data_IF_027110092134
#
_entry.id   IF_027110092134
#
_cell.length_a   1.000
_cell.length_b   1.000
_cell.length_c   1.000
_cell.angle_alpha   90.00
_cell.angle_beta   90.00
_cell.angle_gamma   90.00
#
_symmetry.space_group_name_H-M   'P 1'
#
loop_
_entity.id
_entity.type
_entity.pdbx_description
1 polymer ?
#
# COMPACT_ATOMS: atom_id res chain seq x y z
N UNK A 1 5.30 -10.04 -12.63
CA UNK A 1 4.45 -8.82 -12.56
C UNK A 1 3.29 -8.96 -12.96
N UNK A 2 3.08 -9.90 -14.27
CA UNK A 2 1.95 -9.95 -15.32
C UNK A 2 1.23 -10.89 -14.17
N UNK A 3 1.56 -11.73 -13.57
CA UNK A 3 0.72 -12.77 -12.63
C UNK A 3 -0.18 -12.29 -11.76
N UNK A 4 0.36 -11.35 -11.11
CA UNK A 4 0.14 -10.42 -10.20
C UNK A 4 -0.96 -9.28 -9.96
N UNK A 5 -0.63 -8.74 -11.54
CA UNK A 5 -2.04 -8.13 -12.26
C UNK A 5 -3.17 -9.37 -12.44
N UNK A 6 -2.47 -9.97 -12.96
CA UNK A 6 -4.10 -10.85 -13.40
C UNK A 6 -4.70 -12.22 -12.54
N UNK A 7 -3.81 -11.90 -11.17
CA UNK A 7 -4.55 -12.73 -9.89
C UNK A 7 -5.64 -11.39 -9.11
N UNK A 8 -4.83 -10.66 -9.32
CA UNK A 8 -5.84 -8.63 -9.15
C UNK A 8 -7.41 -8.73 -9.65
N UNK A 9 -7.45 -8.89 -11.25
CA UNK A 9 -8.00 -9.15 -11.90
C UNK A 9 -9.49 -10.05 -11.54
N UNK A 10 -8.93 -11.12 -11.52
CA UNK A 10 -9.82 -12.31 -11.22
C UNK A 10 -10.39 -11.84 -9.82
N UNK A 11 -9.61 -11.18 -8.61
CA UNK A 11 -10.19 -11.05 -7.25
C UNK A 11 -11.47 -9.68 -7.84
N UNK A 12 -10.78 -8.58 -8.90
CA UNK A 12 -12.40 -7.99 -9.10
C UNK A 12 -13.14 -8.34 -9.42
N UNK A 13 -13.17 -9.17 -10.61
CA UNK A 13 -14.27 -9.71 -11.49
C UNK A 13 -14.89 -10.82 -10.15
N UNK A 14 -14.40 -11.35 -9.80
CA UNK A 14 -15.24 -12.25 -8.48
C UNK A 14 -15.64 -11.27 -7.28
N UNK A 15 -15.63 -10.45 -7.01
CA UNK A 15 -16.03 -9.29 -6.39
C UNK A 15 -17.27 -8.76 -7.00
N UNK A 16 -17.53 -8.52 -8.11
CA UNK A 16 -18.32 -8.03 -9.07
C UNK A 16 -19.67 -9.01 -9.19
N UNK A 17 -19.06 -10.54 -8.87
CA UNK A 17 -20.20 -11.13 -9.92
C UNK A 17 -21.20 -11.61 -8.21
N UNK A 18 -20.08 -11.47 -7.26
CA UNK A 18 -20.76 -11.77 -5.56
C UNK A 18 -21.83 -10.68 -5.57
N UNK A 19 -21.35 -9.47 -5.95
CA UNK A 19 -22.38 -8.04 -5.47
C UNK A 19 -23.86 -8.15 -6.37
N UNK A 20 -23.63 -9.16 -7.39
CA UNK A 20 -24.60 -8.92 -8.32
C UNK A 20 -25.63 -9.82 -8.18
N UNK A 21 -25.20 -11.29 -7.38
CA UNK A 21 -26.01 -12.20 -6.77
C UNK A 21 -26.70 -11.55 -5.40
N UNK A 22 -26.08 -10.63 -4.75
CA UNK A 22 -26.83 -10.34 -2.99
C UNK A 22 -27.68 -9.45 -3.76
N UNK A 23 -27.66 -8.35 -4.57
CA UNK A 23 -28.44 -7.52 -5.51
C UNK A 23 -30.06 -8.26 -5.92
N UNK A 24 -29.57 -9.49 -6.70
CA UNK A 24 -30.41 -10.07 -7.37
C UNK A 24 -31.20 -10.74 -5.83
N UNK A 25 -30.80 -11.31 -5.15
CA UNK A 25 -31.32 -11.90 -3.72
C UNK A 25 -32.49 -10.97 -2.93
N UNK A 26 -32.36 -9.53 -2.93
CA UNK A 26 -32.80 -8.77 -2.17
C UNK A 26 -33.62 -8.35 -2.98
N UNK A 27 -33.61 -8.08 -4.50
CA UNK A 27 -34.60 -7.83 -5.03
C UNK A 27 -35.53 -8.77 -5.42
N UNK A 28 -35.49 -10.36 -5.31
CA UNK A 28 -36.05 -11.31 -5.36
C UNK A 28 -37.29 -11.55 -4.33
N UNK A 29 -36.56 -11.20 -3.40
CA UNK A 29 -37.58 -11.21 -1.82
C UNK A 29 -38.13 -10.17 -1.56
N UNK A 30 -37.76 -9.16 -2.13
CA UNK A 30 -38.79 -7.94 -2.28
C UNK A 30 -40.01 -7.92 -2.94
N UNK A 31 -39.55 -8.80 -4.34
CA UNK A 31 -40.72 -8.68 -5.70
C UNK A 31 -41.95 -10.05 -5.01
N UNK A 32 -41.46 -10.79 -3.55
CA UNK A 32 -42.20 -12.03 -3.66
C UNK A 32 -42.64 -11.45 -2.51
N UNK A 33 -42.45 -10.45 -1.96
CA UNK A 33 -43.76 -10.37 -0.59
C UNK A 33 -44.53 -8.98 -1.22
N UNK A 34 -44.54 -8.41 -2.46
CA UNK A 34 -45.07 -7.35 -3.15
C UNK A 34 -46.08 -7.97 -3.84
N UNK A 35 -45.70 -9.25 -3.91
CA UNK A 35 -46.91 -10.56 -4.95
C UNK A 35 -47.55 -11.18 -3.75
N UNK A 36 -47.80 -10.54 -2.14
CA UNK A 36 -48.35 -11.49 -1.18
C UNK A 36 -49.62 -11.00 -0.99
N UNK A 37 -50.94 -11.58 -1.16
CA UNK A 37 -52.45 -10.58 -0.87
C UNK A 37 -52.54 -10.53 0.67
N UNK A 38 -51.24 -10.45 1.22
CA UNK A 38 -51.50 -10.17 2.96
C UNK A 38 -50.09 -9.49 2.98
N UNK A 39 -49.79 -8.42 3.09
CA UNK A 39 -48.48 -7.55 3.02
C UNK A 39 -48.66 -7.42 4.72
N UNK A 40 -47.89 -8.24 5.55
CA UNK A 40 -47.50 -8.01 6.78
C UNK A 40 -46.64 -6.73 6.40
N UNK A 41 -47.26 -5.65 7.17
CA UNK A 41 -46.01 -4.18 6.72
C UNK A 41 -44.96 -3.71 7.38
N UNK A 42 -45.24 -4.59 8.68
CA UNK A 42 -44.01 -4.84 9.20
C UNK A 42 -42.54 -5.28 9.12
N UNK A 43 -43.26 -6.80 8.54
CA UNK A 43 -42.46 -7.58 7.37
C UNK A 43 -41.85 -6.87 6.05
N UNK A 44 -42.54 -6.36 5.29
CA UNK A 44 -42.12 -5.58 4.09
C UNK A 44 -41.47 -4.41 4.77
N UNK A 45 -41.88 -3.61 5.52
CA UNK A 45 -40.43 -2.73 6.25
C UNK A 45 -39.51 -3.43 6.45
N UNK A 46 -39.33 -3.94 7.47
CA UNK A 46 -37.79 -4.92 7.04
C UNK A 46 -37.48 -5.51 6.22
N UNK A 47 -37.92 -5.89 5.35
CA UNK A 47 -37.02 -6.46 4.15
C UNK A 47 -36.85 -5.07 2.88
N UNK A 48 -37.07 -3.87 2.99
CA UNK A 48 -37.05 -3.05 2.15
C UNK A 48 -35.59 -2.56 3.29
N UNK A 49 -35.71 -2.47 4.26
CA UNK A 49 -34.04 -2.22 5.25
C UNK A 49 -33.55 -3.28 5.16
N UNK A 50 -33.27 -4.24 4.88
CA UNK A 50 -32.15 -5.89 4.51
C UNK A 50 -31.64 -4.84 2.88
N UNK A 51 -32.70 -4.92 2.35
CA UNK A 51 -32.51 -4.66 0.62
C UNK A 51 -31.72 -3.03 0.84
N UNK A 52 -31.54 -2.47 1.68
CA UNK A 52 -30.82 -0.88 1.57
C UNK A 52 -29.92 -1.22 2.01
N UNK A 53 -29.67 -2.17 3.14
CA UNK A 53 -28.68 -2.30 3.73
C UNK A 53 -27.67 -3.38 3.02
N UNK A 54 -28.04 -3.96 2.30
CA UNK A 54 -27.47 -5.20 0.60
C UNK A 54 -26.77 -4.22 0.16
N UNK A 55 -27.89 -3.37 -0.68
CA UNK A 55 -27.33 -2.48 -1.50
C UNK A 55 -26.32 -1.39 -0.94
N UNK A 56 -26.34 -1.41 -0.11
CA UNK A 56 -25.26 0.07 0.86
C UNK A 56 -24.04 -0.96 0.83
N UNK A 57 -24.17 -2.21 0.91
CA UNK A 57 -23.00 -2.88 1.45
C UNK A 57 -22.03 -3.33 -0.26
N UNK A 58 -23.25 -3.41 -1.05
CA UNK A 58 -22.69 -3.35 -2.68
C UNK A 58 -22.16 -2.78 -2.85
N UNK A 59 -22.65 -1.06 -3.23
CA UNK A 59 -22.17 0.11 -3.16
C UNK A 59 -20.53 0.10 -2.91
N UNK A 60 -20.34 -0.06 -1.19
CA UNK A 60 -18.88 0.03 -0.48
C UNK A 60 -17.75 -1.16 -0.88
N UNK A 61 -18.46 -2.03 -1.68
CA UNK A 61 -17.60 -3.19 -2.52
C UNK A 61 -17.53 -2.98 -3.73
N UNK A 62 -18.18 -2.24 -4.71
CA UNK A 62 -17.84 -1.76 -6.23
C UNK A 62 -17.09 -0.36 -5.72
N UNK A 63 -16.94 0.00 -5.02
CA UNK A 63 -15.91 1.92 -3.80
C UNK A 63 -15.09 1.07 -4.08
N UNK A 64 -14.64 0.11 -3.39
CA UNK A 64 -13.44 -0.79 -3.11
C UNK A 64 -12.61 -1.46 -4.79
N UNK A 65 -13.74 -2.08 -5.37
CA UNK A 65 -13.44 -2.58 -6.39
C UNK A 65 -13.41 -1.62 -7.59
N UNK A 66 -13.40 -0.61 -7.67
CA UNK A 66 -12.99 0.44 -8.42
C UNK A 66 -11.73 0.87 -8.15
N UNK A 67 -11.37 1.43 -7.04
CA UNK A 67 -10.08 1.72 -6.39
C UNK A 67 -8.93 0.92 -6.96
N UNK A 68 -9.37 -0.55 -6.46
CA UNK A 68 -8.64 -1.58 -6.85
C UNK A 68 -7.99 -1.28 -8.68
N UNK A 69 -9.44 -0.73 -9.45
CA UNK A 69 -9.03 -1.17 -10.86
C UNK A 69 -8.24 0.21 -11.03
N UNK A 70 -8.32 1.09 -10.58
CA UNK A 70 -7.77 2.41 -10.63
C UNK A 70 -5.97 2.32 -10.34
N UNK A 71 -5.77 1.37 -9.19
CA UNK A 71 -4.38 0.85 -8.69
C UNK A 71 -3.86 0.54 -10.16
N UNK A 72 -4.27 -0.70 -10.41
CA UNK A 72 -4.08 -1.69 -11.42
C UNK A 72 -3.76 -0.62 -12.89
N UNK A 73 -4.84 0.31 -13.26
CA UNK A 73 -4.46 1.10 -14.26
C UNK A 73 -3.37 2.01 -13.72
N UNK A 74 -2.69 2.68 -13.08
CA UNK A 74 -1.75 3.21 -12.97
C UNK A 74 -0.17 2.52 -12.77
N UNK A 75 -0.59 1.29 -12.10
CA UNK A 75 0.52 0.60 -12.15
C UNK A 75 1.53 -0.05 -13.84
N UNK A 76 -0.06 -0.38 -14.34
CA UNK A 76 0.16 -0.35 -16.22
C UNK A 76 0.57 0.53 -16.44
N UNK A 77 0.01 1.63 -16.29
CA UNK A 77 0.24 3.05 -17.41
C UNK A 77 1.66 3.45 -16.83
N UNK A 78 2.35 3.49 -15.57
CA UNK A 78 3.79 3.70 -15.24
C UNK A 78 4.60 2.64 -15.69
N UNK A 79 4.83 1.50 -15.94
CA UNK A 79 5.26 0.34 -16.92
C UNK A 79 5.73 0.43 -18.13
N UNK A 80 4.65 0.73 -18.41
CA UNK A 80 4.75 1.35 -20.12
C UNK A 80 5.04 2.63 -20.75
N UNK A 81 5.39 3.58 -19.64
CA UNK A 81 6.00 4.53 -19.33
C UNK A 81 7.20 4.88 -19.17
N UNK A 82 8.27 3.86 -17.84
CA UNK A 82 9.42 3.56 -17.70
C UNK A 82 9.34 4.45 -16.56
N UNK A 83 8.78 4.62 -15.76
CA UNK A 83 8.52 5.81 -14.69
C UNK A 83 8.58 4.92 -13.31
N UNK A 84 8.15 3.43 -13.70
CA UNK A 84 8.23 2.48 -12.10
C UNK A 84 9.95 2.41 -11.41
N UNK A 85 11.13 2.72 -12.51
CA UNK A 85 12.41 2.87 -11.84
C UNK A 85 12.59 4.28 -11.00
N UNK A 86 11.26 5.58 -10.76
CA UNK A 86 11.41 6.85 -10.57
C UNK A 86 11.45 6.39 -8.71
N UNK A 87 11.79 6.85 -7.99
CA UNK A 87 11.55 7.19 -6.56
C UNK A 87 9.90 7.57 -6.07
N UNK A 88 9.94 7.96 -7.16
CA UNK A 88 8.55 9.32 -7.24
C UNK A 88 6.87 8.03 -7.85
N UNK A 89 7.85 7.04 -8.27
CA UNK A 89 6.24 5.84 -8.78
C UNK A 89 5.90 5.48 -7.47
N UNK A 90 5.94 5.45 -6.31
CA UNK A 90 5.10 5.29 -4.74
C UNK A 90 4.23 6.21 -4.88
N UNK A 91 4.77 7.81 -4.79
CA UNK A 91 4.30 8.96 -5.06
C UNK A 91 2.86 8.84 -6.12
N UNK A 92 2.89 8.09 -6.88
CA UNK A 92 2.19 8.73 -8.03
C UNK A 92 0.82 7.54 -7.75
N UNK A 93 1.37 6.31 -7.34
CA UNK A 93 0.06 4.94 -7.14
C UNK A 93 -0.63 6.01 -6.03
N UNK A 94 -0.06 6.24 -5.16
CA UNK A 94 -0.90 7.38 -3.51
C UNK A 94 -1.93 8.20 -3.81
N UNK A 95 -1.60 8.74 -5.03
CA UNK A 95 -2.76 9.98 -5.29
C UNK A 95 -4.47 9.73 -5.39
N UNK A 96 -4.98 10.40 -4.35
CA UNK A 96 -6.31 10.11 -4.37
C UNK A 96 -7.28 9.67 -6.69
N UNK A 97 -8.37 9.51 -6.04
CA UNK A 97 -8.97 9.07 -7.02
C UNK A 97 -9.30 10.27 -7.79
N UNK A 98 -9.07 10.76 -9.08
CA UNK A 98 -9.98 11.84 -9.72
C UNK A 98 -10.69 11.41 -10.60
N UNK A 99 -11.69 11.94 -10.80
CA UNK A 99 -13.17 11.82 -12.17
C UNK A 99 -12.11 11.68 -13.75
N UNK A 100 -11.53 12.79 -13.47
CA UNK A 100 -10.41 13.01 -14.66
C UNK A 100 -9.35 12.05 -15.13
N UNK A 101 -9.76 10.77 -15.27
CA UNK A 101 -8.79 9.77 -15.43
C UNK A 101 -7.49 9.02 -14.54
N UNK A 102 -6.51 8.31 -14.72
CA UNK A 102 -6.14 7.82 -13.77
C UNK A 102 -5.37 8.24 -12.67
N UNK A 103 -4.57 9.66 -13.28
CA UNK A 103 -3.94 10.02 -12.68
C UNK A 103 -4.28 11.92 -13.18
N UNK A 104 -5.41 12.10 -13.26
CA UNK A 104 -5.53 12.99 -13.79
C UNK A 104 -5.92 13.99 -15.49
N UNK A 105 -6.19 14.57 -16.10
CA UNK A 105 -5.82 14.56 -17.33
C UNK A 105 -4.85 15.55 -17.68
N UNK A 106 -4.44 16.38 -17.09
CA UNK A 106 -3.30 16.79 -17.41
C UNK A 106 -1.57 15.93 -17.71
N UNK A 107 -1.71 15.11 -15.90
CA UNK A 107 -0.47 14.22 -16.27
C UNK A 107 -0.98 12.81 -17.42
N UNK A 108 -2.23 12.34 -17.68
CA UNK A 108 -2.14 11.96 -18.77
C UNK A 108 -1.64 11.57 -20.30
N UNK A 109 -2.39 13.40 -20.25
CA UNK A 109 -1.33 13.63 -21.69
C UNK A 109 0.38 13.84 -21.71
N UNK A 110 0.50 14.32 -20.92
CA UNK A 110 2.27 14.00 -20.37
C UNK A 110 2.45 12.25 -20.56
N UNK A 111 2.07 11.85 -19.86
CA UNK A 111 2.24 10.40 -19.83
C UNK A 111 1.98 9.83 -21.42
N UNK A 112 1.43 10.27 -21.99
CA UNK A 112 0.49 9.69 -23.65
C UNK A 112 1.90 9.86 -24.02
N UNK A 113 2.19 11.65 -24.59
CA UNK A 113 3.77 11.96 -24.79
C UNK A 113 5.10 10.79 -24.46
N UNK A 114 5.02 11.01 -23.45
CA UNK A 114 6.16 10.18 -22.45
C UNK A 114 6.12 8.64 -23.71
N UNK A 115 5.12 8.08 -23.88
CA UNK A 115 4.67 6.64 -23.99
C UNK A 115 5.30 6.59 -25.34
N UNK A 116 4.73 7.67 -26.50
CA UNK A 116 5.19 7.83 -27.85
C UNK A 116 6.73 7.49 -28.23
N UNK A 117 7.29 8.85 -26.75
CA UNK A 117 8.73 8.95 -27.56
C UNK A 117 9.70 7.80 -26.59
N UNK A 118 9.12 7.05 -25.94
CA UNK A 118 9.58 5.52 -25.46
C UNK A 118 9.45 4.43 -26.54
N UNK A 119 8.16 3.83 -26.87
CA UNK A 119 8.02 3.52 -28.23
C UNK A 119 9.09 3.93 -29.31
N UNK A 120 9.14 4.91 -29.70
CA UNK A 120 10.09 5.60 -30.71
C UNK A 120 11.67 5.62 -30.06
N UNK A 121 12.07 5.37 -29.61
CA UNK A 121 13.31 4.99 -28.37
C UNK A 121 13.31 3.95 -28.58
N UNK A 122 12.31 2.52 -28.66
CA UNK A 122 12.91 1.41 -28.60
C UNK A 122 12.70 1.06 -30.39
N UNK A 123 11.97 1.74 -31.01
CA UNK A 123 12.60 1.60 -32.17
C UNK A 123 14.03 1.68 -33.15
N UNK A 124 14.68 2.91 -32.44
CA UNK A 124 15.85 3.76 -32.98
C UNK A 124 17.68 2.81 -31.91
N UNK A 125 16.45 2.21 -30.63
CA UNK A 125 17.47 1.64 -29.75
C UNK A 125 17.17 0.16 -28.99
N UNK A 126 17.47 -0.80 -29.60
CA UNK A 126 16.62 -2.17 -29.18
C UNK A 126 17.41 -2.77 -27.99
N UNK A 127 18.71 -1.90 -27.96
CA UNK A 127 19.49 -2.68 -26.79
C UNK A 127 19.34 -1.88 -25.62
N UNK A 128 18.96 -2.31 -24.59
CA UNK A 128 18.20 -1.86 -23.40
C UNK A 128 19.41 -0.81 -22.52
N UNK A 129 20.95 -1.67 -22.66
CA UNK A 129 21.92 -1.12 -21.89
C UNK A 129 22.01 0.07 -22.66
N UNK A 130 22.06 0.37 -23.86
CA UNK A 130 21.99 2.05 -24.43
C UNK A 130 20.85 3.08 -24.21
N UNK A 131 19.70 2.48 -24.20
CA UNK A 131 18.62 2.89 -23.46
C UNK A 131 18.66 3.52 -22.22
N UNK A 132 19.40 2.95 -21.20
CA UNK A 132 19.47 3.08 -19.95
C UNK A 132 19.95 4.14 -20.01
N UNK A 133 21.37 4.55 -20.47
CA UNK A 133 22.16 5.69 -19.90
C UNK A 133 21.67 6.98 -21.16
N UNK A 134 21.18 7.12 -22.02
CA UNK A 134 20.33 7.91 -22.39
C UNK A 134 19.03 8.57 -21.82
N UNK A 135 18.28 7.86 -21.20
CA UNK A 135 17.25 8.50 -20.80
C UNK A 135 18.20 8.94 -18.93
N UNK A 136 18.85 8.37 -18.52
CA UNK A 136 19.45 9.01 -17.68
C UNK A 136 20.29 10.34 -17.70
N UNK A 137 20.85 10.43 -18.95
CA UNK A 137 21.30 11.56 -19.43
C UNK A 137 20.23 12.69 -19.88
N UNK A 138 19.56 12.44 -20.31
CA UNK A 138 17.89 13.44 -20.53
C UNK A 138 17.49 14.03 -19.19
N UNK A 139 17.62 13.71 -18.12
CA UNK A 139 17.13 14.08 -17.15
C UNK A 139 17.88 15.80 -16.10
N UNK A 140 19.37 15.86 -16.91
CA UNK A 140 20.22 16.96 -16.74
C UNK A 140 19.80 18.52 -17.70
N UNK A 141 19.04 18.31 -18.61
CA UNK A 141 18.59 19.41 -19.17
C UNK A 141 17.78 20.35 -19.10
N UNK A 142 17.91 21.70 -18.50
CA UNK A 142 17.09 22.78 -18.44
C UNK A 142 15.65 22.72 -18.34
N UNK A 143 14.88 22.69 -16.90
CA UNK A 143 13.87 22.99 -16.66
C UNK A 143 13.42 24.32 -16.71
N UNK A 144 13.40 24.89 -18.52
CA UNK A 144 12.42 26.04 -18.46
C UNK A 144 10.96 25.31 -18.18
N UNK A 145 10.69 26.22 -16.58
CA UNK A 145 9.40 26.40 -16.23
C UNK A 145 8.37 27.38 -17.25
N UNK A 146 6.91 26.99 -17.78
CA UNK A 146 6.08 28.07 -17.76
C UNK A 146 5.78 28.79 -16.47
N UNK A 147 5.83 30.04 -17.34
CA UNK A 147 5.62 30.97 -16.03
C UNK A 147 4.07 30.99 -15.40
N UNK A 148 4.44 30.98 -14.27
CA UNK A 148 2.80 30.53 -12.97
C UNK A 148 1.97 31.80 -13.27
N UNK A 149 0.88 30.96 -13.27
CA UNK A 149 -0.14 32.22 -12.82
C UNK A 149 -0.92 31.62 -11.86
N UNK A 150 -1.11 32.13 -10.44
CA UNK A 150 -1.68 31.75 -9.36
C UNK A 150 -1.47 30.15 -8.68
N UNK A 151 -0.88 30.57 -7.46
CA UNK A 151 -1.33 29.93 -6.72
C UNK A 151 0.41 29.04 -5.60
N UNK A 152 1.58 29.90 -6.27
CA UNK A 152 2.99 29.25 -5.38
C UNK A 152 2.82 29.49 -3.86
N UNK A 153 1.79 29.78 -3.30
CA UNK A 153 1.65 30.29 -1.60
C UNK A 153 1.28 28.90 -0.87
N UNK A 154 0.90 27.57 -2.00
CA UNK A 154 0.38 26.38 -0.83
C UNK A 154 1.09 25.56 -0.75
N UNK A 155 2.71 25.57 -2.05
CA UNK A 155 3.34 24.37 -2.25
C UNK A 155 4.62 24.39 -1.27
N UNK A 156 4.97 24.88 -0.82
CA UNK A 156 6.31 25.16 -0.02
C UNK A 156 6.40 25.75 1.44
N UNK A 157 5.85 24.33 1.75
CA UNK A 157 5.90 23.82 3.43
C UNK A 157 7.46 23.06 3.38
N UNK A 158 8.58 23.71 2.97
CA UNK A 158 9.45 23.20 3.61
C UNK A 158 9.27 21.99 4.61
N UNK A 159 8.94 21.10 5.06
CA UNK A 159 9.28 20.02 5.97
C UNK A 159 10.41 19.98 6.34
N UNK A 160 11.13 19.87 7.58
CA UNK A 160 12.68 20.03 7.95
C UNK A 160 13.23 18.67 8.08
N UNK A 161 13.75 18.38 7.04
CA UNK A 161 14.54 16.66 6.93
C UNK A 161 14.68 16.75 8.18
N UNK A 162 13.84 16.16 9.09
CA UNK A 162 14.25 15.79 10.37
C UNK A 162 14.92 13.97 9.89
N UNK A 163 16.39 14.04 10.19
CA UNK A 163 16.69 12.57 9.89
C UNK A 163 16.14 11.44 11.41
N UNK A 164 15.12 11.73 10.98
CA UNK A 164 14.14 10.48 12.62
C UNK A 164 14.60 9.17 11.71
N UNK A 165 15.28 8.15 12.76
CA UNK A 165 15.32 6.57 12.42
C UNK A 165 13.46 6.72 12.04
N UNK A 166 13.98 5.34 10.99
CA UNK A 166 12.17 5.14 10.32
C UNK A 166 10.98 4.42 11.55
N UNK A 167 11.88 3.55 12.52
CA UNK A 167 11.15 2.87 13.71
C UNK A 167 11.14 4.13 14.75
N UNK A 168 9.92 4.26 15.91
CA UNK A 168 9.64 5.47 17.00
C UNK A 168 9.29 7.05 16.47
N UNK A 169 9.47 6.93 15.14
CA UNK A 169 8.99 8.63 14.56
C UNK A 169 7.94 9.34 15.30
N UNK A 170 7.08 8.31 16.11
CA UNK A 170 5.70 8.51 16.26
C UNK A 170 5.93 9.01 18.41
N UNK A 171 6.91 9.12 18.59
CA UNK A 171 7.89 9.43 19.85
C UNK A 171 8.31 10.78 20.08
N UNK A 172 8.76 11.16 18.75
CA UNK A 172 9.00 12.84 18.70
C UNK A 172 8.10 13.39 18.74
N UNK A 173 7.07 12.94 18.24
CA UNK A 173 5.54 14.22 18.05
C UNK A 173 4.44 13.92 19.32
N UNK A 174 5.25 13.55 20.33
CA UNK A 174 4.51 12.84 21.71
C UNK A 174 3.47 14.36 22.15
N UNK A 175 3.95 15.24 21.94
CA UNK A 175 3.79 17.26 22.35
C UNK A 175 2.23 17.30 21.29
N UNK A 176 2.43 16.89 20.39
CA UNK A 176 1.30 16.90 19.30
C UNK A 176 0.27 16.46 19.22
N UNK A 177 0.51 14.82 19.62
CA UNK A 177 -0.32 14.27 20.25
C UNK A 177 -1.35 14.25 21.64
N UNK A 178 -0.45 14.80 22.71
CA UNK A 178 -1.05 15.45 23.30
C UNK A 178 -2.09 16.61 23.36
N UNK A 179 -2.04 17.21 22.11
CA UNK A 179 -3.08 18.05 21.82
C UNK A 179 -4.35 17.30 20.75
N UNK A 180 -4.16 16.35 20.47
CA UNK A 180 -5.06 15.51 19.51
C UNK A 180 -5.81 14.52 20.46
N UNK A 181 -5.00 14.13 21.40
CA UNK A 181 -5.80 13.11 22.66
C UNK A 181 -5.72 13.30 23.70
N UNK A 182 -6.73 12.54 24.98
CA UNK A 182 -6.46 12.73 26.77
C UNK A 182 -6.16 11.17 26.49
N UNK A 183 -6.38 10.13 25.61
CA UNK A 183 -6.47 8.88 26.14
C UNK A 183 -4.88 8.60 26.29
N UNK A 184 -5.15 7.52 27.88
CA UNK A 184 -3.57 7.30 28.13
C UNK A 184 -2.95 6.26 27.66
N UNK A 185 -3.78 5.60 27.10
CA UNK A 185 -3.17 4.49 26.61
C UNK A 185 -2.02 4.24 25.16
N UNK A 186 -3.15 5.37 24.29
CA UNK A 186 -2.30 6.02 23.12
C UNK A 186 -1.38 6.80 23.37
N UNK A 187 -1.42 7.94 24.70
CA UNK A 187 0.05 8.28 24.76
C UNK A 187 0.93 7.24 25.22
N UNK A 188 -0.13 6.48 25.95
CA UNK A 188 1.38 5.87 27.15
C UNK A 188 2.36 4.63 25.51
N UNK A 189 1.65 4.41 24.25
CA UNK A 189 1.79 3.68 23.28
C UNK A 189 3.22 4.44 22.83
N UNK A 190 2.84 5.62 22.40
CA UNK A 190 3.29 6.86 21.46
C UNK A 190 4.86 7.52 22.42
N UNK A 191 4.65 7.51 23.83
CA UNK A 191 6.11 7.68 24.99
C UNK A 191 6.89 6.35 24.99
N UNK A 192 6.20 5.51 25.39
CA UNK A 192 7.31 4.07 25.88
C UNK A 192 7.38 2.78 25.34
N UNK A 193 6.73 3.27 23.72
CA UNK A 193 6.54 1.95 22.79
C UNK A 193 5.19 1.09 23.03
N UNK A 194 4.91 0.03 21.89
CA UNK A 194 3.75 -0.70 22.38
C UNK A 194 4.60 -1.67 22.77
N UNK A 195 4.18 -2.24 23.86
CA UNK A 195 4.27 -3.59 24.61
C UNK A 195 3.50 -4.96 24.48
N UNK A 196 3.81 -5.78 23.56
CA UNK A 196 2.98 -7.15 23.91
C UNK A 196 2.88 -7.54 24.97
N UNK A 197 1.38 -7.54 25.90
CA UNK A 197 0.71 -7.86 26.88
C UNK A 197 0.78 -9.67 26.54
N UNK A 198 1.80 -10.36 27.10
CA UNK A 198 1.66 -11.92 27.11
C UNK A 198 0.69 -11.95 28.51
N UNK A 199 -0.20 -13.19 28.20
CA UNK A 199 -0.52 -13.39 29.44
C UNK A 199 0.09 -14.05 30.70
N UNK A 200 1.29 -14.78 30.08
CA UNK A 200 2.38 -15.25 31.07
C UNK A 200 4.04 -15.22 30.43
N UNK A 201 4.88 -15.43 31.04
CA UNK A 201 6.41 -15.36 30.55
C UNK A 201 6.21 -16.32 29.51
N UNK A 202 6.61 -16.50 28.66
CA UNK A 202 6.49 -17.91 27.10
C UNK A 202 7.62 -18.70 28.05
N UNK A 203 7.37 -20.24 28.20
CA UNK A 203 8.39 -20.84 28.97
C UNK A 203 9.57 -20.97 27.72
N UNK A 204 10.60 -20.92 28.47
CA UNK A 204 12.11 -21.46 27.72
C UNK A 204 11.97 -22.74 26.82
N UNK A 205 11.66 -22.45 25.48
CA UNK A 205 11.64 -24.44 24.76
C UNK A 205 13.50 -24.39 24.40
N UNK A 206 14.28 -24.46 25.11
CA UNK A 206 15.59 -24.31 24.76
C UNK A 206 16.10 -23.99 23.34
N UNK A 207 17.43 -24.02 22.93
CA UNK A 207 17.87 -23.35 21.82
C UNK A 207 17.38 -23.80 20.44
N UNK A 208 16.70 -23.14 19.38
CA UNK A 208 16.36 -23.75 17.88
C UNK A 208 17.60 -23.59 17.46
N UNK A 209 18.71 -24.40 17.28
CA UNK A 209 19.89 -24.01 15.92
C UNK A 209 19.41 -23.71 14.71
N UNK A 210 19.72 -22.70 13.77
CA UNK A 210 19.15 -22.62 12.52
C UNK A 210 19.82 -23.26 11.79
N UNK A 211 19.59 -24.33 11.51
CA UNK A 211 20.18 -25.03 10.24
C UNK A 211 20.34 -24.70 9.01
N UNK A 212 21.58 -23.95 8.40
CA UNK A 212 21.42 -23.29 7.05
C UNK A 212 22.79 -24.15 5.97
N UNK A 213 22.61 -24.08 4.90
CA UNK A 213 23.52 -24.68 3.85
C UNK A 213 24.81 -23.96 4.34
N UNK A 214 25.84 -24.23 3.76
CA UNK A 214 27.10 -23.69 3.65
C UNK A 214 27.32 -22.25 2.81
N UNK A 215 26.08 -22.59 1.65
CA UNK A 215 25.95 -21.33 0.76
C UNK A 215 25.44 -20.46 1.13
N UNK A 216 24.44 -20.53 2.18
CA UNK A 216 23.54 -19.85 2.82
C UNK A 216 24.09 -18.73 4.51
N UNK A 217 24.96 -19.37 4.57
CA UNK A 217 25.77 -19.05 5.60
C UNK A 217 26.46 -17.64 5.32
N UNK A 218 27.05 -17.54 4.02
CA UNK A 218 27.47 -16.67 4.21
C UNK A 218 26.44 -15.35 3.44
N UNK A 219 25.33 -15.36 3.13
CA UNK A 219 24.49 -14.79 2.84
C UNK A 219 23.95 -14.06 4.38
N UNK A 220 23.35 -14.97 5.41
CA UNK A 220 22.84 -15.20 6.72
C UNK A 220 23.85 -13.93 7.36
N UNK A 221 25.58 -14.50 7.29
CA UNK A 221 26.26 -13.55 8.17
C UNK A 221 26.71 -12.02 7.52
N UNK A 222 26.31 -11.91 6.41
CA UNK A 222 26.72 -10.68 5.61
C UNK A 222 25.35 -9.94 5.90
N UNK A 223 23.85 -10.40 6.26
CA UNK A 223 22.77 -9.61 6.94
C UNK A 223 22.81 -9.83 8.47
N UNK A 224 23.21 -10.22 8.72
CA UNK A 224 23.73 -10.48 10.43
C UNK A 224 24.48 -9.24 10.30
N UNK A 225 25.77 -8.63 9.56
CA UNK A 225 26.98 -7.59 10.17
C UNK A 225 26.08 -5.96 10.03
N UNK A 226 25.36 -6.28 8.38
CA UNK A 226 23.96 -5.24 7.95
C UNK A 226 23.64 -4.65 9.11
N UNK A 227 22.82 -5.45 9.82
CA UNK A 227 21.80 -5.23 10.99
C UNK A 227 22.46 -4.50 12.33
N UNK A 228 23.88 -5.36 12.52
CA UNK A 228 24.58 -5.02 13.59
C UNK A 228 25.19 -3.46 13.27
N UNK A 229 25.77 -2.80 12.18
CA UNK A 229 26.31 -2.41 11.55
C UNK A 229 25.01 -0.41 11.63
N UNK A 230 23.70 -1.01 11.24
CA UNK A 230 22.68 -0.72 11.45
C UNK A 230 22.17 -0.26 12.66
N UNK A 231 23.02 -0.43 13.84
CA UNK A 231 22.13 -0.90 15.28
C UNK A 231 20.94 -1.18 15.72
N UNK A 232 20.25 -2.12 14.50
CA UNK A 232 19.17 -2.71 14.53
C UNK A 232 18.92 -4.38 15.30
N UNK A 233 20.14 -4.65 15.54
CA UNK A 233 20.11 -5.96 16.56
C UNK A 233 21.48 -5.64 17.17
N UNK A 234 21.29 -6.38 18.26
CA UNK A 234 22.90 -6.44 19.12
C UNK A 234 23.31 -7.82 19.76
N UNK A 235 24.80 -7.89 20.22
CA UNK A 235 24.92 -9.42 20.58
C UNK A 235 24.41 -9.37 21.86
N UNK A 236 23.83 -10.40 22.18
CA UNK A 236 23.20 -10.80 23.70
C UNK A 236 24.29 -11.07 24.90
N UNK A 237 24.16 -10.43 25.90
CA UNK A 237 24.77 -10.06 27.06
C UNK A 237 25.18 -11.57 27.77
N UNK A 238 26.24 -12.01 27.90
CA UNK A 238 26.60 -13.55 28.33
C UNK A 238 25.52 -13.95 29.60
N UNK A 239 24.84 -12.76 30.32
CA UNK A 239 24.01 -13.27 31.29
C UNK A 239 22.51 -13.59 31.40
N UNK A 240 22.38 -13.24 30.13
CA UNK A 240 20.80 -13.73 29.47
C UNK A 240 20.80 -14.47 28.55
N UNK A 241 22.38 -15.36 28.20
CA UNK A 241 21.75 -16.17 27.20
C UNK A 241 21.33 -16.99 27.61
N UNK A 242 20.39 -18.21 27.32
CA UNK A 242 19.77 -19.31 27.60
C UNK A 242 18.28 -18.58 28.37
N UNK A 243 18.17 -17.05 28.63
CA UNK A 243 17.29 -17.49 29.31
C UNK A 243 15.54 -16.13 28.54
N UNK A 244 15.96 -15.98 27.10
CA UNK A 244 15.10 -15.47 26.03
C UNK A 244 14.66 -16.19 25.25
N UNK A 245 13.99 -15.89 24.16
CA UNK A 245 13.48 -16.44 22.81
C UNK A 245 14.27 -16.39 22.10
N UNK A 246 14.21 -17.99 21.22
CA UNK A 246 14.79 -18.17 19.91
C UNK A 246 14.63 -18.52 18.89
N UNK A 247 14.16 -18.23 17.86
CA UNK A 247 13.82 -18.09 16.50
C UNK A 247 14.54 -18.51 15.13
N UNK A 248 13.84 -19.42 14.73
CA UNK A 248 14.92 -19.72 13.46
C UNK A 248 14.81 -18.72 12.33
N UNK A 249 16.21 -18.66 12.06
CA UNK A 249 16.17 -17.57 10.91
C UNK A 249 16.18 -18.68 9.30
N UNK A 250 15.41 -17.95 8.28
CA UNK A 250 15.90 -18.32 6.86
C UNK A 250 16.20 -17.52 6.22
N UNK A 251 17.01 -17.92 4.43
CA UNK A 251 16.89 -17.18 3.98
C UNK A 251 16.52 -17.57 2.52
N UNK A 252 15.89 -16.40 1.96
CA UNK A 252 14.78 -16.66 0.64
C UNK A 252 15.65 -17.07 -0.35
#
# INVERSE_FOLDING_TARGET
MIEKIAYRGQQAAYMGIVMHMYMQQGLGALMQTLQSDNVDSDKAIQQVRDVFAMSTKSLDQVGRTGTFHHIVRRQVAMTDTGLYEIDEARDLSDLPLSADGVFGSDFEKFLKTRKEKNKALDDLLPDISVKKSYLEGLVTVEEEKPQDTLDDKVRKVKFPKIHIPVGGRLTHFLQEWEQITQDQWVLSIIKDGYKLEFLQKPPFQGIKKTVVSTKNLDILNLEINSLLEKGAIEKVPVKERMTGFYITLFVL
#
